data_IF_908734694564
#
_entry.id   IF_908734694564
#
_cell.length_a   1.000
_cell.length_b   1.000
_cell.length_c   1.000
_cell.angle_alpha   90.00
_cell.angle_beta   90.00
_cell.angle_gamma   90.00
#
_symmetry.space_group_name_H-M   'P 1'
#
loop_
_entity.id
_entity.type
_entity.pdbx_description
1 polymer ?
#
# COMPACT_ATOMS: atom_id res chain seq x y z
N UNK A 1 -38.06 -22.16 2.57
CA UNK A 1 -37.87 -21.55 4.51
C UNK A 1 -36.94 -22.53 5.01
N UNK A 2 -36.23 -21.76 6.07
CA UNK A 2 -34.64 -21.99 7.07
C UNK A 2 -33.85 -22.19 5.98
N UNK A 3 -33.14 -20.49 6.07
CA UNK A 3 -31.90 -20.25 5.95
C UNK A 3 -31.87 -19.29 6.63
N UNK A 4 -31.77 -18.84 7.77
CA UNK A 4 -32.16 -17.65 8.37
C UNK A 4 -32.01 -17.88 9.62
N UNK A 5 -31.31 -19.04 10.13
CA UNK A 5 -30.87 -18.97 11.83
C UNK A 5 -29.46 -19.40 12.04
N UNK A 6 -28.46 -18.30 12.46
CA UNK A 6 -26.94 -18.68 12.87
C UNK A 6 -26.45 -16.87 13.01
N UNK A 7 -27.44 -15.58 13.26
CA UNK A 7 -26.46 -14.76 13.36
C UNK A 7 -26.53 -14.27 15.18
N UNK A 8 -25.26 -15.36 15.71
CA UNK A 8 -25.45 -15.38 16.98
C UNK A 8 -24.56 -14.22 17.58
N UNK A 9 -26.14 -13.62 18.27
CA UNK A 9 -25.42 -12.64 19.23
C UNK A 9 -24.46 -11.67 18.88
N UNK A 10 -25.60 -10.89 17.97
CA UNK A 10 -24.42 -9.01 17.85
C UNK A 10 -24.99 -8.57 19.08
N UNK A 11 -25.60 -8.60 19.95
CA UNK A 11 -25.62 -8.13 21.70
C UNK A 11 -24.99 -8.42 22.46
N UNK A 12 -24.22 -9.42 22.39
CA UNK A 12 -22.96 -9.60 23.19
C UNK A 12 -21.70 -8.98 22.66
N UNK A 13 -21.60 -9.18 21.23
CA UNK A 13 -20.41 -8.22 20.17
C UNK A 13 -20.32 -6.42 20.79
N UNK A 14 -21.68 -5.84 20.32
CA UNK A 14 -21.86 -4.51 20.85
C UNK A 14 -21.54 -4.36 22.58
N UNK A 15 -21.75 -5.36 22.94
CA UNK A 15 -21.33 -4.74 24.38
C UNK A 15 -19.62 -5.62 25.25
N UNK A 16 -19.26 -6.16 24.36
CA UNK A 16 -18.00 -6.63 24.47
C UNK A 16 -16.83 -5.49 23.84
N UNK A 17 -17.44 -4.81 23.01
CA UNK A 17 -17.17 -3.47 22.30
C UNK A 17 -17.21 -2.56 22.92
N UNK A 18 -18.44 -1.97 23.83
CA UNK A 18 -18.56 -0.76 24.73
C UNK A 18 -17.61 -0.90 25.73
N UNK A 19 -17.24 -2.15 26.26
CA UNK A 19 -16.71 -2.30 27.45
C UNK A 19 -15.16 -2.56 27.18
N UNK A 20 -14.78 -2.61 26.12
CA UNK A 20 -13.51 -2.68 25.66
C UNK A 20 -13.35 -1.45 25.21
N UNK A 21 -13.80 -0.12 24.69
CA UNK A 21 -13.88 0.69 24.39
C UNK A 21 -13.33 1.62 25.96
N UNK A 22 -14.73 0.95 27.13
CA UNK A 22 -14.43 2.13 28.33
C UNK A 22 -13.73 1.97 28.74
N UNK A 23 -13.11 0.59 28.86
CA UNK A 23 -11.79 -0.56 29.71
C UNK A 23 -10.34 0.33 28.91
N UNK A 24 -10.37 0.77 27.53
CA UNK A 24 -9.18 1.33 26.94
C UNK A 24 -9.32 2.66 27.65
N UNK A 25 -10.12 3.34 28.21
CA UNK A 25 -10.39 4.86 28.88
C UNK A 25 -9.73 5.11 30.25
N UNK A 26 -9.07 3.20 30.66
CA UNK A 26 -8.88 3.38 32.17
C UNK A 26 -7.52 2.95 31.76
N UNK A 27 -6.93 2.74 30.73
CA UNK A 27 -5.63 2.78 31.29
C UNK A 27 -4.88 0.91 31.58
N UNK A 28 -5.50 -0.03 31.39
CA UNK A 28 -5.42 -0.83 31.76
C UNK A 28 -4.57 -1.91 30.64
N UNK A 29 -4.06 -3.11 31.39
CA UNK A 29 -2.69 -3.56 30.39
C UNK A 29 -3.65 -4.68 29.32
N UNK A 30 -3.34 -4.70 27.83
CA UNK A 30 -3.85 -4.99 27.08
C UNK A 30 -3.95 -6.34 26.86
N UNK A 31 -2.98 -7.32 28.08
CA UNK A 31 -2.64 -8.86 28.38
C UNK A 31 -4.22 -9.11 29.08
N UNK A 32 -4.53 -7.61 30.05
CA UNK A 32 -5.55 -7.84 30.78
C UNK A 32 -7.26 -8.07 30.23
N UNK A 33 -7.07 -7.65 29.25
CA UNK A 33 -8.98 -7.39 28.24
C UNK A 33 -8.43 -9.04 27.56
N UNK A 34 -7.35 -9.23 26.91
CA UNK A 34 -7.13 -11.08 26.30
C UNK A 34 -7.39 -11.98 27.30
N UNK A 35 -7.46 -11.96 28.60
CA UNK A 35 -8.15 -12.91 29.75
C UNK A 35 -9.22 -12.63 29.76
N UNK A 36 -10.18 -11.19 30.10
CA UNK A 36 -11.59 -10.94 30.41
C UNK A 36 -12.04 -11.52 29.08
N UNK A 37 -11.97 -10.99 28.07
CA UNK A 37 -12.84 -11.25 26.42
C UNK A 37 -12.69 -12.25 25.65
N UNK A 38 -11.42 -13.59 26.26
CA UNK A 38 -11.00 -14.66 25.31
C UNK A 38 -12.19 -15.39 25.21
N UNK A 39 -13.19 -15.44 25.95
CA UNK A 39 -14.41 -16.92 25.94
C UNK A 39 -15.42 -15.92 24.83
N UNK A 40 -15.56 -14.60 24.38
CA UNK A 40 -16.45 -13.92 23.22
C UNK A 40 -15.73 -14.08 21.99
N UNK A 41 -14.44 -14.61 21.60
CA UNK A 41 -13.92 -14.94 20.31
C UNK A 41 -13.50 -16.31 20.47
N UNK A 42 -13.57 -16.37 18.87
CA UNK A 42 -12.90 -18.11 18.42
C UNK A 42 -12.11 -18.14 18.19
N UNK A 43 -10.91 -16.54 17.96
CA UNK A 43 -9.90 -16.95 18.16
C UNK A 43 -9.26 -15.54 18.05
N UNK A 44 -7.79 -15.48 18.71
CA UNK A 44 -6.96 -14.32 19.58
C UNK A 44 -5.81 -14.63 18.32
N UNK A 45 -5.35 -13.25 17.67
CA UNK A 45 -4.24 -13.24 16.61
C UNK A 45 -3.82 -12.02 17.30
N UNK A 46 -1.88 -12.82 17.46
CA UNK A 46 -1.44 -11.89 17.82
C UNK A 46 -0.11 -11.37 16.77
N UNK A 47 0.02 -9.82 16.94
CA UNK A 47 0.26 -8.97 15.96
C UNK A 47 1.56 -8.36 16.65
N UNK A 48 2.96 -8.03 16.58
CA UNK A 48 3.87 -7.91 16.73
C UNK A 48 4.35 -6.37 15.60
N UNK A 49 3.89 -5.19 16.04
CA UNK A 49 4.34 -4.18 15.33
C UNK A 49 5.49 -3.71 14.93
N UNK A 50 6.18 -4.17 15.98
CA UNK A 50 8.11 -3.82 16.31
C UNK A 50 8.64 -4.71 14.86
N UNK A 51 8.13 -5.80 14.37
CA UNK A 51 8.61 -6.51 13.44
C UNK A 51 7.62 -6.48 11.92
N UNK A 52 7.07 -5.52 12.34
CA UNK A 52 6.39 -5.35 10.74
C UNK A 52 7.56 -4.48 9.89
N UNK A 53 7.77 -4.95 8.72
CA UNK A 53 8.47 -3.98 7.83
C UNK A 53 7.37 -3.67 6.28
N UNK A 54 8.28 -2.77 5.50
CA UNK A 54 7.11 -2.19 4.43
C UNK A 54 7.12 -3.38 3.30
N UNK A 55 6.25 -3.61 2.86
CA UNK A 55 6.09 -4.51 1.37
C UNK A 55 5.18 -4.08 0.66
N UNK A 56 5.67 -4.40 -0.63
CA UNK A 56 4.40 -4.48 -2.03
C UNK A 56 3.64 -5.76 -1.91
N UNK A 57 2.49 -5.94 -2.93
CA UNK A 57 2.29 -7.00 -3.12
C UNK A 57 2.28 -6.78 -5.27
N UNK A 58 2.38 -8.26 -5.45
CA UNK A 58 2.20 -9.10 -6.59
C UNK A 58 3.47 -9.55 -7.69
N UNK A 59 3.97 -10.02 -8.39
CA UNK A 59 3.63 -8.92 -10.09
C UNK A 59 1.97 -9.13 -10.16
N UNK A 60 1.19 -10.45 -9.67
CA UNK A 60 0.15 -10.52 -10.38
C UNK A 60 -1.13 -10.60 -9.49
N UNK A 61 -1.07 -10.74 -8.13
CA UNK A 61 -1.96 -11.29 -7.15
C UNK A 61 -1.96 -9.92 -5.82
N UNK A 62 -2.57 -9.66 -5.43
CA UNK A 62 -2.69 -8.69 -4.54
C UNK A 62 -2.02 -9.43 -2.83
N UNK A 63 -2.52 -10.76 -2.94
CA UNK A 63 -1.74 -10.90 -1.81
C UNK A 63 -0.83 -11.78 -1.86
N UNK A 64 0.00 -11.69 -3.09
CA UNK A 64 1.35 -12.30 -3.45
C UNK A 64 2.60 -11.04 -2.29
N UNK A 65 2.78 -11.11 -1.30
CA UNK A 65 3.78 -9.89 -0.29
C UNK A 65 4.86 -10.17 -1.33
N UNK A 66 6.13 -9.05 -0.76
CA UNK A 66 6.98 -8.93 -1.29
C UNK A 66 7.45 -7.43 -0.25
N UNK A 67 8.65 -8.26 0.75
CA UNK A 67 9.26 -6.85 1.04
C UNK A 67 10.17 -6.15 0.17
N UNK A 68 10.14 -4.61 0.36
CA UNK A 68 10.37 -3.81 -0.26
C UNK A 68 11.71 -3.63 -0.28
N UNK A 69 12.61 -4.36 0.60
CA UNK A 69 13.94 -4.65 0.06
C UNK A 69 14.28 -5.81 -0.48
N UNK A 70 13.44 -6.46 -0.98
CA UNK A 70 13.65 -8.10 -1.53
C UNK A 70 13.05 -7.30 -3.17
N UNK A 71 12.24 -6.53 -3.62
CA UNK A 71 11.22 -6.21 -4.37
C UNK A 71 12.09 -7.08 -5.88
N UNK A 72 13.90 -5.98 -5.56
CA UNK A 72 14.61 -6.34 -6.84
C UNK A 72 15.09 -7.78 -7.14
N UNK A 73 15.16 -8.55 -6.24
CA UNK A 73 15.59 -10.12 -6.25
C UNK A 73 14.43 -10.77 -6.68
N UNK A 74 13.41 -10.45 -6.05
CA UNK A 74 12.00 -11.14 -6.08
C UNK A 74 11.88 -10.95 -7.90
N UNK A 75 11.59 -9.38 -8.03
CA UNK A 75 11.17 -9.28 -9.71
C UNK A 75 12.17 -10.15 -10.73
N UNK A 76 13.44 -9.94 -10.13
CA UNK A 76 14.57 -10.99 -11.46
C UNK A 76 14.21 -12.02 -11.11
N UNK A 77 13.80 -13.04 -9.81
CA UNK A 77 13.63 -14.24 -9.83
C UNK A 77 12.45 -14.65 -11.11
N UNK A 78 11.34 -13.44 -10.33
CA UNK A 78 9.76 -13.41 -11.59
C UNK A 78 10.57 -14.05 -13.07
N UNK A 79 11.46 -12.91 -13.03
CA UNK A 79 11.82 -13.07 -15.26
C UNK A 79 12.18 -14.13 -15.74
N UNK A 80 12.72 -15.38 -14.92
CA UNK A 80 13.41 -16.79 -15.27
C UNK A 80 11.85 -17.63 -14.86
N UNK A 81 11.19 -17.80 -13.87
CA UNK A 81 10.38 -18.54 -13.14
C UNK A 81 9.20 -18.38 -14.58
N UNK A 82 8.70 -19.90 -14.57
CA UNK A 82 7.57 -20.89 -15.43
C UNK A 82 6.37 -19.39 -15.45
N UNK A 83 5.97 -19.26 -16.66
CA UNK A 83 4.78 -18.39 -16.76
C UNK A 83 3.31 -19.00 -15.31
N UNK A 84 3.50 -18.01 -14.40
CA UNK A 84 2.33 -18.32 -13.69
C UNK A 84 2.38 -17.15 -12.75
N UNK A 85 1.78 -16.81 -11.37
CA UNK A 85 1.55 -15.60 -10.67
C UNK A 85 2.58 -15.56 -10.56
N UNK A 86 4.07 -16.12 -9.87
CA UNK A 86 5.61 -14.78 -10.30
C UNK A 86 6.33 -15.70 -10.70
N UNK A 87 5.98 -15.67 -12.04
CA UNK A 87 6.66 -15.96 -13.44
C UNK A 87 6.66 -15.41 -14.79
N UNK A 88 7.37 -14.77 -15.78
CA UNK A 88 7.54 -14.58 -16.52
C UNK A 88 7.81 -15.26 -18.12
N UNK A 89 8.87 -15.78 -17.51
CA UNK A 89 9.74 -17.28 -18.40
C UNK A 89 10.02 -16.50 -19.54
N UNK A 90 10.88 -15.21 -19.22
CA UNK A 90 11.64 -14.32 -20.27
C UNK A 90 13.28 -15.23 -20.55
N UNK A 91 13.21 -15.65 -21.79
CA UNK A 91 14.84 -16.63 -21.48
C UNK A 91 15.83 -15.35 -21.23
N UNK A 92 17.42 -16.08 -20.61
CA UNK A 92 18.35 -15.12 -20.23
C UNK A 92 19.05 -14.39 -20.79
N UNK A 93 19.19 -14.50 -21.92
CA UNK A 93 19.35 -13.72 -23.03
C UNK A 93 18.79 -12.16 -23.37
N UNK A 94 17.49 -12.36 -22.60
CA UNK A 94 16.66 -11.42 -22.91
C UNK A 94 16.13 -10.61 -21.72
N UNK A 95 16.62 -11.08 -20.60
CA UNK A 95 16.44 -10.35 -19.39
C UNK A 95 17.11 -9.21 -19.24
N UNK A 96 18.29 -8.67 -19.96
CA UNK A 96 19.00 -7.19 -20.31
C UNK A 96 18.65 -6.83 -21.16
N UNK A 97 17.63 -6.90 -21.81
CA UNK A 97 17.00 -6.47 -23.17
C UNK A 97 16.78 -4.54 -23.05
N UNK A 98 17.06 -3.86 -23.02
CA UNK A 98 16.49 -2.47 -23.20
C UNK A 98 16.44 -1.69 -24.68
N UNK A 99 15.35 -1.32 -24.86
CA UNK A 99 14.43 -0.69 -25.88
C UNK A 99 14.43 1.05 -25.90
N UNK A 100 14.94 1.49 -26.69
CA UNK A 100 14.65 3.19 -27.38
C UNK A 100 13.76 3.48 -27.27
N UNK A 101 12.88 4.21 -27.03
CA UNK A 101 11.46 4.97 -27.21
C UNK A 101 11.53 6.26 -27.32
N UNK A 102 10.98 6.93 -27.92
CA UNK A 102 10.55 8.48 -28.23
C UNK A 102 9.53 8.76 -27.87
N UNK A 103 9.22 9.90 -26.81
CA UNK A 103 8.64 10.46 -26.03
C UNK A 103 8.65 11.79 -26.17
N UNK A 104 7.63 12.86 -26.82
CA UNK A 104 7.31 14.15 -26.45
C UNK A 104 9.16 15.01 -27.18
N UNK A 105 9.46 13.95 -28.42
CA UNK A 105 10.46 15.04 -28.76
C UNK A 105 12.34 14.27 -28.58
N UNK A 106 12.05 13.23 -27.06
CA UNK A 106 13.00 12.90 -26.79
C UNK A 106 13.34 11.07 -26.22
N UNK A 107 14.50 10.79 -26.47
CA UNK A 107 14.81 9.18 -26.86
C UNK A 107 14.70 9.21 -24.98
N UNK A 108 14.28 7.80 -24.63
CA UNK A 108 14.49 7.27 -23.20
C UNK A 108 14.67 5.42 -23.70
N UNK A 109 15.09 5.07 -22.82
CA UNK A 109 15.44 3.74 -22.40
C UNK A 109 14.58 3.13 -21.79
N UNK A 110 13.90 1.91 -22.00
CA UNK A 110 13.43 1.04 -21.22
C UNK A 110 13.82 -0.09 -20.92
N UNK A 111 13.44 -0.76 -20.19
CA UNK A 111 14.23 -2.02 -19.56
C UNK A 111 12.86 -3.51 -18.66
N UNK A 112 13.49 -4.52 -18.86
CA UNK A 112 12.85 -5.19 -17.91
C UNK A 112 12.47 -4.40 -15.96
N UNK A 113 11.24 -4.12 -15.43
CA UNK A 113 10.84 -3.43 -14.28
C UNK A 113 11.07 -1.69 -14.49
N UNK A 114 11.00 -1.26 -15.70
CA UNK A 114 10.57 -0.04 -16.09
C UNK A 114 9.37 0.41 -15.51
N UNK A 115 9.27 1.61 -14.64
CA UNK A 115 7.77 1.74 -13.96
C UNK A 115 7.03 2.83 -15.36
N UNK A 116 6.26 2.45 -15.98
CA UNK A 116 5.88 3.00 -16.77
C UNK A 116 4.19 3.64 -16.64
N UNK A 117 3.88 3.45 -14.87
CA UNK A 117 2.70 4.36 -14.51
C UNK A 117 2.49 3.93 -13.19
N UNK A 118 2.88 5.49 -12.88
CA UNK A 118 2.96 5.34 -11.39
C UNK A 118 1.34 5.84 -10.85
N UNK A 119 0.75 5.32 -10.05
CA UNK A 119 -0.63 6.25 -9.60
C UNK A 119 -1.52 5.75 -8.20
N UNK A 120 -1.82 7.01 -7.96
CA UNK A 120 -2.25 6.91 -6.29
C UNK A 120 -3.72 7.06 -6.27
N UNK A 121 -4.32 6.07 -6.95
CA UNK A 121 -5.90 6.21 -7.03
C UNK A 121 -6.79 4.92 -6.00
N UNK A 122 -6.09 4.38 -5.28
CA UNK A 122 -7.44 3.58 -3.94
C UNK A 122 -7.75 4.43 -2.73
N UNK A 123 -9.35 4.00 -2.79
CA UNK A 123 -9.95 4.60 -1.46
C UNK A 123 -9.55 4.06 -0.16
N UNK A 124 -8.56 2.74 0.06
CA UNK A 124 -7.90 2.35 0.88
C UNK A 124 -6.93 3.51 1.42
N UNK A 125 -5.94 3.98 0.77
CA UNK A 125 -4.75 5.07 1.17
C UNK A 125 -5.03 6.19 0.54
N UNK A 126 -5.76 6.57 -0.56
CA UNK A 126 -6.09 7.46 -0.37
C UNK A 126 -7.13 8.61 0.15
N UNK A 127 -7.57 8.10 1.73
CA UNK A 127 -8.45 8.20 2.26
C UNK A 127 -7.81 8.33 4.20
N UNK A 128 -6.36 8.06 3.88
CA UNK A 128 -5.48 7.76 5.05
C UNK A 128 -4.45 9.49 5.22
N UNK A 129 -5.17 10.12 5.86
CA UNK A 129 -4.41 11.48 6.34
C UNK A 129 -2.81 11.22 6.11
N UNK A 130 -2.42 10.47 6.68
CA UNK A 130 -0.82 10.13 7.07
C UNK A 130 -0.53 9.72 6.34
N UNK A 131 -0.90 8.96 5.44
CA UNK A 131 -0.28 8.11 3.91
C UNK A 131 0.18 9.19 3.16
N UNK A 132 -1.08 10.09 3.04
CA UNK A 132 -1.32 11.41 1.88
C UNK A 132 -0.33 12.36 2.22
N UNK A 133 -0.09 12.49 3.48
CA UNK A 133 0.71 13.71 3.91
C UNK A 133 1.98 13.48 3.73
N UNK A 134 2.58 11.94 4.37
CA UNK A 134 3.93 11.41 4.23
C UNK A 134 4.14 11.64 2.44
N UNK A 135 3.39 11.03 1.60
CA UNK A 135 3.67 10.97 0.32
C UNK A 135 4.13 12.72 -0.03
N UNK A 136 3.28 13.62 0.32
CA UNK A 136 3.43 14.78 0.22
C UNK A 136 4.80 15.48 0.26
N UNK A 137 4.90 15.12 1.75
CA UNK A 137 6.54 15.57 2.67
C UNK A 137 7.34 15.06 1.70
N UNK A 138 7.23 13.55 0.83
CA UNK A 138 8.43 13.09 0.30
C UNK A 138 8.69 13.75 -0.62
N UNK A 139 7.05 14.15 -1.63
CA UNK A 139 7.58 14.69 -2.89
C UNK A 139 7.94 16.18 -2.85
N UNK A 140 8.05 16.38 -1.74
CA UNK A 140 8.60 17.97 -1.02
C UNK A 140 9.96 18.12 -1.17
N UNK A 141 10.70 16.83 -0.36
CA UNK A 141 12.05 16.87 0.11
C UNK A 141 12.78 15.93 -1.58
N UNK A 142 12.13 15.82 -2.54
CA UNK A 142 12.39 15.03 -3.32
C UNK A 142 12.76 16.27 -4.33
N UNK A 143 11.73 17.29 -4.29
CA UNK A 143 11.96 18.37 -5.77
C UNK A 143 12.89 19.43 -5.13
N UNK A 144 12.38 19.73 -3.86
CA UNK A 144 13.88 20.04 -2.74
C UNK A 144 15.47 19.79 -2.78
N UNK A 145 15.07 18.48 -3.31
CA UNK A 145 16.64 17.94 -3.63
C UNK A 145 16.98 17.79 -5.36
N UNK A 146 16.35 18.38 -6.20
CA UNK A 146 16.44 18.36 -7.65
C UNK A 146 15.85 17.51 -7.93
N UNK A 147 14.80 16.17 -7.41
CA UNK A 147 14.44 15.42 -8.26
C UNK A 147 13.65 15.14 -8.85
N UNK A 148 13.33 14.98 -10.19
CA UNK A 148 12.47 14.58 -10.99
C UNK A 148 12.09 13.38 -11.73
N UNK A 149 10.85 13.27 -12.06
CA UNK A 149 9.88 11.99 -12.38
C UNK A 149 10.32 12.06 -13.83
N UNK A 150 10.53 11.30 -14.35
CA UNK A 150 10.69 10.52 -16.19
C UNK A 150 9.66 11.20 -17.05
N UNK A 151 9.51 11.90 -18.11
CA UNK A 151 7.97 12.36 -18.47
C UNK A 151 7.21 11.19 -19.18
N UNK A 152 7.72 10.37 -19.51
CA UNK A 152 7.19 9.03 -20.04
C UNK A 152 5.96 8.20 -19.05
N UNK A 153 6.94 8.57 -17.50
CA UNK A 153 5.57 8.02 -16.54
C UNK A 153 4.03 8.96 -16.33
N UNK A 154 3.36 7.75 -16.61
CA UNK A 154 2.11 8.04 -16.67
C UNK A 154 1.96 8.23 -15.04
N UNK A 155 1.80 9.57 -14.32
CA UNK A 155 1.60 9.63 -13.09
C UNK A 155 -0.14 9.63 -13.03
N UNK A 156 -0.60 9.61 -11.43
CA UNK A 156 -2.13 10.13 -11.56
C UNK A 156 -2.26 10.18 -10.00
N UNK A 157 -2.75 11.15 -9.93
CA UNK A 157 -3.48 11.30 -8.33
C UNK A 157 -5.10 11.47 -8.15
N UNK A 158 -5.54 10.49 -7.72
CA UNK A 158 -6.97 10.54 -7.59
C UNK A 158 -7.27 10.79 -5.73
N UNK A 159 -7.67 11.96 -5.05
CA UNK A 159 -7.86 12.30 -3.71
C UNK A 159 -9.12 11.46 -3.62
N UNK A 160 -9.23 10.60 -2.69
CA UNK A 160 -11.12 9.78 -2.47
C UNK A 160 -11.79 10.81 -1.77
N UNK A 161 -11.36 11.89 -1.58
CA UNK A 161 -12.72 12.91 -0.96
C UNK A 161 -12.10 14.44 -1.39
N UNK A 162 -12.60 15.24 -1.05
CA UNK A 162 -12.79 16.67 -0.95
C UNK A 162 -12.17 16.86 0.35
N UNK A 163 -11.92 16.38 1.02
CA UNK A 163 -11.21 16.51 2.53
C UNK A 163 -9.42 16.29 2.53
N UNK A 164 -9.17 15.39 1.12
CA UNK A 164 -8.25 15.02 1.37
C UNK A 164 -7.47 16.03 0.29
N UNK A 165 -8.00 16.84 -0.77
CA UNK A 165 -7.51 17.70 -1.20
C UNK A 165 -7.15 18.78 -0.26
N UNK A 166 -8.36 19.13 0.51
CA UNK A 166 -8.04 20.04 1.37
C UNK A 166 -6.77 19.87 2.19
N UNK A 167 -6.34 19.19 2.91
CA UNK A 167 -4.96 19.16 3.85
C UNK A 167 -3.67 19.05 2.80
N UNK A 168 -3.89 18.52 2.14
CA UNK A 168 -2.62 18.16 1.37
C UNK A 168 -2.27 19.90 0.68
N UNK A 169 -3.26 20.80 0.30
CA UNK A 169 -3.62 21.94 -0.43
C UNK A 169 -2.83 22.75 1.32
N UNK A 170 -3.65 22.82 2.28
CA UNK A 170 -3.46 23.68 3.38
C UNK A 170 -2.42 23.23 4.10
N UNK A 171 -1.75 22.21 3.82
CA UNK A 171 -0.30 21.90 4.51
C UNK A 171 0.72 22.31 3.14
N UNK A 172 0.65 22.66 2.03
CA UNK A 172 1.32 23.20 1.10
C UNK A 172 2.30 22.03 0.50
N UNK A 173 1.88 21.19 0.16
CA UNK A 173 2.30 19.64 -0.26
C UNK A 173 1.95 19.52 -1.30
N UNK A 174 0.92 19.94 -1.59
CA UNK A 174 0.36 19.65 -3.15
C UNK A 174 0.91 20.16 -4.19
N UNK A 175 1.43 21.01 -4.26
CA UNK A 175 2.60 22.23 -5.51
C UNK A 175 3.39 21.14 -5.67
N UNK A 176 3.59 20.57 -4.70
CA UNK A 176 5.23 19.78 -5.21
C UNK A 176 4.71 18.20 -5.75
N UNK A 177 3.80 17.79 -5.13
CA UNK A 177 2.90 16.58 -5.70
C UNK A 177 2.85 16.56 -7.56
N UNK A 178 2.55 17.69 -7.70
CA UNK A 178 1.92 18.31 -8.99
C UNK A 178 3.38 18.18 -10.10
N UNK A 179 4.11 18.77 -9.08
CA UNK A 179 5.83 19.15 -9.61
C UNK A 179 6.02 18.21 -10.22
N UNK A 180 5.77 16.67 -9.53
CA UNK A 180 6.04 15.24 -9.71
C UNK A 180 5.50 14.63 -10.35
N UNK A 181 4.35 15.13 -11.09
CA UNK A 181 3.28 14.60 -11.69
C UNK A 181 1.88 14.49 -11.20
#
# INVERSE_FOLDING_TARGET
MALREKFEDTTRIQRAEAELQATRQQGKPVAEYIREFRHLVSKIIHINLGSITPYVSGPKRAQDRVAVTNMKSDFQACLSEKVGFRGFQIPAEKQCRIVPVEYEGNEYQLAHGSVVIAAVISCTNNCNPSAMLGAGLLAKKASEAGLTVKPYIRTSLSPGSGMVTHYLSSSGVLPYLNKLG
#
